data_IF_260820911147
#
_entry.id   IF_260820911147
#
_cell.length_a   1.000
_cell.length_b   1.000
_cell.length_c   1.000
_cell.angle_alpha   90.00
_cell.angle_beta   90.00
_cell.angle_gamma   90.00
#
_symmetry.space_group_name_H-M   'P 1'
#
loop_
_entity.id
_entity.type
_entity.pdbx_description
1 polymer ?
#
# COMPACT_ATOMS: atom_id res chain seq x y z
N UNK A 1 -7.10 -20.90 -18.36
CA UNK A 1 -6.25 -21.34 -17.15
C UNK A 1 -6.25 -21.44 -16.21
N UNK A 2 -6.78 -22.53 -14.94
CA UNK A 2 -6.76 -21.83 -13.59
C UNK A 2 -5.51 -22.25 -13.43
N UNK A 3 -5.32 -21.27 -12.86
CA UNK A 3 -3.73 -20.80 -11.62
C UNK A 3 -3.52 -22.00 -11.18
N UNK A 4 -2.68 -23.24 -10.65
CA UNK A 4 -2.61 -23.91 -9.59
C UNK A 4 -1.84 -23.34 -8.64
N UNK A 5 -2.71 -23.66 -7.73
CA UNK A 5 -2.36 -23.15 -6.43
C UNK A 5 -0.58 -23.17 -5.90
N UNK A 6 -0.22 -22.44 -5.29
CA UNK A 6 1.47 -22.47 -5.21
C UNK A 6 1.08 -23.65 -4.08
N UNK A 7 2.43 -24.66 -3.83
CA UNK A 7 2.87 -25.18 -2.61
C UNK A 7 3.25 -24.89 -1.63
N UNK A 8 3.37 -23.78 -1.93
CA UNK A 8 3.68 -22.85 -0.60
C UNK A 8 2.49 -21.92 -0.06
N UNK A 9 1.31 -22.19 -0.82
CA UNK A 9 0.24 -21.32 -0.09
C UNK A 9 -0.18 -21.70 1.28
N UNK A 10 -0.62 -21.11 2.18
CA UNK A 10 -0.84 -21.59 3.20
C UNK A 10 -2.37 -22.53 3.03
N UNK A 11 -2.50 -23.19 3.75
CA UNK A 11 -3.06 -24.81 3.63
C UNK A 11 -5.04 -24.22 4.38
N UNK A 12 -4.55 -23.00 5.07
CA UNK A 12 -5.69 -22.19 5.51
C UNK A 12 -5.27 -20.97 6.39
N UNK A 13 -6.39 -19.84 6.41
CA UNK A 13 -6.20 -18.64 6.39
C UNK A 13 -6.68 -18.51 7.90
N UNK A 14 -6.09 -17.94 8.99
CA UNK A 14 -7.06 -17.86 10.08
C UNK A 14 -7.81 -17.09 10.14
N UNK A 15 -8.99 -17.55 11.55
CA UNK A 15 -9.70 -16.41 11.54
C UNK A 15 -9.02 -15.30 12.28
N UNK A 16 -9.13 -13.85 11.80
CA UNK A 16 -8.08 -12.69 12.72
C UNK A 16 -9.87 -12.03 12.96
N UNK A 17 -9.13 -12.09 14.30
CA UNK A 17 -10.27 -10.76 15.47
C UNK A 17 -10.60 -9.41 14.38
N UNK A 18 -11.61 -8.71 14.18
CA UNK A 18 -11.80 -7.45 14.53
C UNK A 18 -10.61 -6.28 15.17
N UNK A 19 -10.31 -5.27 14.91
CA UNK A 19 -8.87 -4.56 15.40
C UNK A 19 -9.81 -3.02 15.42
N UNK A 20 -10.15 -2.86 16.35
CA UNK A 20 -10.90 -0.97 16.42
C UNK A 20 -10.07 -0.16 15.73
N UNK A 21 -10.21 0.46 14.88
CA UNK A 21 -9.86 2.14 14.70
C UNK A 21 -9.07 0.93 13.32
N UNK A 22 -8.93 -0.01 12.80
CA UNK A 22 -9.02 -0.44 11.27
C UNK A 22 -9.66 -0.93 10.85
N UNK A 23 -10.16 -0.10 9.31
CA UNK A 23 -10.76 -1.06 8.44
C UNK A 23 -10.42 -0.95 6.99
N UNK A 24 -10.56 -2.36 6.43
CA UNK A 24 -9.98 -2.43 4.93
C UNK A 24 -11.02 -2.49 4.13
N UNK A 25 -10.87 -2.25 2.92
CA UNK A 25 -11.39 -2.10 1.83
C UNK A 25 -10.24 -2.91 0.47
N UNK A 26 -10.94 -3.43 -0.56
CA UNK A 26 -10.40 -4.10 -1.63
C UNK A 26 -10.91 -3.59 -2.84
N UNK A 27 -9.97 -3.53 -3.63
CA UNK A 27 -10.51 -2.94 -5.37
C UNK A 27 -10.15 -4.02 -6.04
N UNK A 28 -10.68 -4.55 -7.53
CA UNK A 28 -10.41 -4.80 -9.03
C UNK A 28 -10.08 -3.43 -9.24
N UNK A 29 -8.89 -3.23 -9.84
CA UNK A 29 -8.53 -1.72 -10.78
C UNK A 29 -8.34 -2.31 -12.18
N UNK A 30 -7.60 -3.62 -12.18
CA UNK A 30 -7.17 -4.34 -13.40
C UNK A 30 -5.64 -3.40 -13.76
N UNK A 31 -4.75 -2.75 -12.34
CA UNK A 31 -3.74 -2.37 -13.15
C UNK A 31 -2.60 -3.51 -13.83
N UNK A 32 -2.71 -4.92 -13.79
CA UNK A 32 -2.30 -5.80 -14.45
C UNK A 32 -2.84 -6.90 -15.16
N UNK A 33 -3.95 -7.63 -13.93
CA UNK A 33 -4.54 -8.66 -13.95
C UNK A 33 -5.91 -8.30 -13.91
N UNK A 34 -7.08 -8.98 -14.43
CA UNK A 34 -8.49 -9.45 -14.47
C UNK A 34 -9.10 -10.35 -13.46
N UNK A 35 -10.21 -9.89 -12.83
CA UNK A 35 -11.22 -10.83 -11.97
C UNK A 35 -10.20 -11.14 -10.70
N UNK A 36 -9.67 -10.02 -10.12
CA UNK A 36 -8.80 -10.23 -8.76
C UNK A 36 -8.65 -9.06 -7.98
N UNK A 37 -8.59 -9.06 -6.96
CA UNK A 37 -8.37 -8.08 -6.34
C UNK A 37 -7.08 -7.23 -6.55
N UNK A 38 -6.59 -6.30 -7.17
CA UNK A 38 -5.29 -5.46 -6.89
C UNK A 38 -4.72 -4.52 -6.43
N UNK A 39 -6.07 -3.59 -5.67
CA UNK A 39 -5.56 -2.83 -4.69
C UNK A 39 -6.29 -3.08 -3.13
N UNK A 40 -5.25 -2.33 -1.88
CA UNK A 40 -5.91 -2.72 -1.07
C UNK A 40 -6.08 -1.65 -0.11
N UNK A 41 -6.87 -0.63 0.65
CA UNK A 41 -6.52 0.05 1.00
C UNK A 41 -6.88 0.04 3.08
N UNK A 42 -6.08 0.03 3.63
CA UNK A 42 -6.01 0.20 5.13
C UNK A 42 -6.29 1.55 5.53
N UNK A 43 -7.56 1.93 6.24
CA UNK A 43 -7.97 3.72 6.93
C UNK A 43 -8.03 2.82 8.40
N UNK A 44 -7.35 4.19 8.66
CA UNK A 44 -6.65 4.10 10.60
C UNK A 44 -7.13 5.00 11.01
N UNK A 45 -7.54 4.80 12.58
CA UNK A 45 -7.74 5.58 13.30
C UNK A 45 -7.31 7.04 13.28
N UNK A 46 -7.72 8.22 13.32
CA UNK A 46 -6.79 9.34 13.67
C UNK A 46 -5.83 9.30 15.20
N UNK A 47 -4.51 9.30 15.04
CA UNK A 47 -3.56 9.74 16.09
C UNK A 47 -2.98 8.75 15.61
N UNK A 48 -3.06 7.42 14.87
CA UNK A 48 -2.29 6.15 14.86
C UNK A 48 -1.12 6.33 14.57
N UNK A 49 0.15 5.89 15.99
CA UNK A 49 1.17 5.82 15.33
C UNK A 49 1.69 4.67 14.49
N UNK A 50 3.10 5.22 13.75
CA UNK A 50 3.76 4.30 13.01
C UNK A 50 4.94 3.89 13.47
N UNK A 51 5.83 3.29 13.04
CA UNK A 51 7.15 3.38 12.89
C UNK A 51 7.49 2.09 11.91
N UNK A 52 8.93 2.01 11.36
CA UNK A 52 9.53 0.97 10.09
C UNK A 52 10.76 1.14 10.42
N UNK A 53 10.82 0.36 9.35
CA UNK A 53 12.41 0.07 8.82
C UNK A 53 12.52 0.03 7.13
N UNK A 54 13.35 0.60 6.45
CA UNK A 54 13.18 0.30 4.74
C UNK A 54 14.58 0.21 4.47
N UNK A 55 14.41 -0.35 3.52
CA UNK A 55 15.60 -1.24 2.81
C UNK A 55 16.35 0.07 2.45
N UNK A 56 18.25 0.35 2.73
CA UNK A 56 18.65 1.19 2.45
C UNK A 56 19.53 0.88 0.87
N UNK A 57 18.89 0.17 0.08
CA UNK A 57 19.00 -0.11 -1.34
C UNK A 57 19.22 1.48 -2.06
N UNK A 58 20.11 1.02 -3.39
CA UNK A 58 20.21 2.87 -3.50
C UNK A 58 18.90 2.89 -4.83
N UNK A 59 18.50 1.74 -5.08
CA UNK A 59 17.30 1.16 -6.75
C UNK A 59 16.08 1.55 -5.73
N UNK A 60 16.08 1.94 -4.84
CA UNK A 60 14.03 1.92 -3.89
C UNK A 60 13.18 2.50 -4.80
N UNK A 61 12.19 2.07 -4.85
CA UNK A 61 11.00 2.62 -5.53
C UNK A 61 10.71 3.49 -4.94
N UNK A 62 9.91 3.80 -5.84
CA UNK A 62 8.77 5.75 -5.34
C UNK A 62 7.74 4.96 -4.20
N UNK A 63 7.32 4.19 -3.78
CA UNK A 63 6.31 3.78 -2.85
C UNK A 63 7.63 4.05 -1.29
N UNK A 64 8.64 3.47 -1.50
CA UNK A 64 9.56 3.46 -0.26
C UNK A 64 10.18 4.92 -0.45
N UNK A 65 10.03 5.11 -0.93
CA UNK A 65 11.42 6.95 -0.73
C UNK A 65 9.97 8.17 -0.68
N UNK A 66 8.79 7.48 -0.85
CA UNK A 66 7.56 8.25 -0.34
C UNK A 66 7.67 7.93 1.46
N UNK A 67 7.77 6.64 1.81
CA UNK A 67 7.46 5.95 3.04
C UNK A 67 8.53 6.47 3.98
N UNK A 68 9.58 6.85 3.40
CA UNK A 68 11.02 7.33 4.35
C UNK A 68 11.09 8.57 4.61
N UNK A 69 10.03 9.43 3.75
CA UNK A 69 9.53 10.52 4.05
C UNK A 69 8.82 10.88 4.90
N UNK A 70 7.29 10.06 4.90
CA UNK A 70 6.21 9.66 5.91
C UNK A 70 6.41 9.28 6.71
N UNK A 71 7.34 8.36 7.42
CA UNK A 71 7.76 8.24 8.74
C UNK A 71 8.11 8.91 10.05
N UNK A 72 8.72 10.48 9.29
CA UNK A 72 9.90 11.18 10.02
C UNK A 72 8.09 11.93 11.21
N UNK A 73 6.67 12.11 10.35
CA UNK A 73 5.75 12.29 10.98
C UNK A 73 5.60 11.29 12.45
N UNK A 74 6.14 10.27 12.07
CA UNK A 74 5.48 9.20 13.08
C UNK A 74 3.87 8.43 13.16
N UNK A 75 3.07 8.92 12.16
CA UNK A 75 1.79 9.18 12.13
C UNK A 75 1.63 9.08 10.81
N UNK A 76 0.10 7.90 11.01
CA UNK A 76 -0.74 7.41 9.86
C UNK A 76 -1.99 7.23 9.64
N UNK A 77 -2.93 7.38 9.14
CA UNK A 77 -4.07 7.55 8.36
C UNK A 77 -4.56 6.34 7.50
N UNK A 78 -3.80 5.86 6.73
CA UNK A 78 -3.72 4.96 5.22
C UNK A 78 -2.67 4.41 5.20
N UNK A 79 -2.84 3.22 4.76
CA UNK A 79 -2.14 2.44 3.97
C UNK A 79 -2.43 1.56 2.70
N UNK A 80 -2.18 1.96 1.58
CA UNK A 80 -2.42 1.75 0.27
C UNK A 80 -1.34 0.91 -0.27
N UNK A 81 -2.21 -0.42 -0.58
CA UNK A 81 -1.03 -1.42 -0.99
C UNK A 81 -1.71 -1.63 -2.92
N UNK A 82 -1.05 -1.73 -3.81
CA UNK A 82 -1.21 -1.83 -4.59
C UNK A 82 -0.27 -3.50 -5.22
N UNK A 83 -0.77 -4.65 -5.94
CA UNK A 83 -0.72 -5.51 -7.03
C UNK A 83 -0.37 -5.43 -8.43
N UNK A 84 0.60 -5.82 -9.06
CA UNK A 84 1.20 -6.32 -10.48
C UNK A 84 1.67 -4.82 -10.72
N UNK A 85 2.54 -3.60 -9.89
CA UNK A 85 3.42 -2.92 -10.89
C UNK A 85 4.02 -2.38 -9.86
N UNK A 86 5.37 -2.68 -9.33
CA UNK A 86 5.85 -2.44 -8.35
C UNK A 86 6.76 -0.96 -8.28
N UNK A 87 6.26 -0.16 -9.26
CA UNK A 87 6.46 1.20 -9.16
C UNK A 87 8.11 1.69 -9.22
N UNK A 88 8.87 0.59 -9.36
CA UNK A 88 10.28 0.97 -9.40
C UNK A 88 11.44 0.97 -10.46
N UNK A 89 12.15 1.41 -10.58
CA UNK A 89 13.32 2.31 -11.62
C UNK A 89 11.98 2.85 -12.52
N UNK A 90 11.12 3.65 -12.31
CA UNK A 90 9.89 4.48 -12.66
C UNK A 90 10.11 6.31 -12.98
N UNK A 91 11.04 6.54 -12.60
CA UNK A 91 11.87 7.76 -12.40
C UNK A 91 10.64 8.87 -11.92
N UNK A 92 10.48 9.85 -12.62
CA UNK A 92 9.25 10.97 -12.33
C UNK A 92 7.97 10.41 -12.23
N UNK A 93 7.71 9.71 -13.18
CA UNK A 93 6.43 8.99 -13.23
C UNK A 93 5.81 8.45 -11.90
N UNK A 94 6.99 7.47 -11.63
CA UNK A 94 6.86 7.14 -10.53
C UNK A 94 6.22 7.84 -9.44
N UNK A 95 7.33 8.77 -8.72
CA UNK A 95 6.87 9.68 -7.99
C UNK A 95 5.50 10.65 -7.90
N UNK A 96 4.98 10.79 -8.92
CA UNK A 96 3.85 11.60 -10.12
C UNK A 96 3.04 10.50 -9.70
N UNK A 97 2.88 9.20 -9.68
CA UNK A 97 1.97 8.26 -9.09
C UNK A 97 2.09 8.04 -7.64
N UNK A 98 2.63 8.09 -6.79
CA UNK A 98 2.55 7.69 -5.65
C UNK A 98 2.00 9.04 -4.63
N UNK A 99 2.61 10.34 -5.54
CA UNK A 99 2.10 11.56 -5.03
C UNK A 99 0.88 11.49 -4.84
N UNK A 100 -0.25 11.18 -6.04
CA UNK A 100 -1.08 10.85 -6.71
C UNK A 100 -2.07 10.48 -5.82
N UNK A 101 -2.02 9.20 -5.77
CA UNK A 101 -1.83 8.04 -4.87
C UNK A 101 -2.77 8.80 -3.56
N UNK A 102 -1.50 9.48 -2.70
CA UNK A 102 -1.52 9.98 -1.38
C UNK A 102 -2.00 11.45 -1.18
N UNK A 103 -2.23 12.01 -2.56
CA UNK A 103 -3.51 12.93 -2.66
C UNK A 103 -4.64 12.70 -2.17
N UNK A 104 -5.05 11.37 -3.52
CA UNK A 104 -6.27 10.78 -3.28
C UNK A 104 -7.17 10.33 -1.91
N UNK A 105 -6.19 9.34 -1.77
CA UNK A 105 -6.32 8.69 -0.36
C UNK A 105 -6.95 10.01 1.04
N UNK A 106 -5.82 11.20 1.14
CA UNK A 106 -5.57 12.29 1.86
C UNK A 106 -7.17 12.74 1.55
N UNK A 107 -7.76 13.68 0.59
CA UNK A 107 -8.73 13.66 0.60
C UNK A 107 -10.12 12.89 0.77
N UNK A 108 -10.12 12.02 0.40
CA UNK A 108 -10.71 10.81 0.96
C UNK A 108 -11.22 10.61 2.66
N UNK A 109 -9.84 10.65 3.31
CA UNK A 109 -10.30 10.33 3.89
C UNK A 109 -9.86 11.34 5.22
N UNK A 110 -9.71 12.58 4.63
CA UNK A 110 -9.62 14.17 5.13
C UNK A 110 -8.17 14.20 6.14
N UNK A 111 -7.41 14.05 5.97
CA UNK A 111 -5.74 13.84 6.69
C UNK A 111 -4.77 14.53 5.63
N UNK A 112 -3.45 14.43 6.11
CA UNK A 112 -2.46 14.78 5.62
C UNK A 112 -1.96 13.74 4.30
N UNK A 113 -1.56 14.21 3.32
CA UNK A 113 -0.72 13.14 2.30
C UNK A 113 0.33 12.48 2.90
N UNK A 114 1.10 13.26 4.00
CA UNK A 114 2.03 12.35 4.19
C UNK A 114 1.69 11.54 5.28
N UNK A 115 0.37 11.49 6.23
CA UNK A 115 -0.16 10.40 6.71
C UNK A 115 -0.62 8.95 5.95
N UNK A 116 -0.43 8.96 4.62
CA UNK A 116 -0.75 7.50 3.74
C UNK A 116 0.81 7.14 3.57
N UNK A 117 0.79 5.95 3.62
CA UNK A 117 1.67 5.00 3.25
C UNK A 117 1.45 3.89 2.26
N UNK A 118 2.54 3.92 1.36
CA UNK A 118 1.82 2.77 0.33
C UNK A 118 2.69 1.99 0.27
N UNK A 119 2.82 0.76 -0.37
CA UNK A 119 3.34 -0.53 -0.71
C UNK A 119 2.88 -1.16 -2.15
N UNK A 120 3.78 -0.83 -3.33
CA UNK A 120 3.59 -1.88 -4.71
C UNK A 120 4.14 -3.25 -4.39
N UNK A 121 3.38 -3.84 -5.08
CA UNK A 121 4.34 -5.21 -5.32
C UNK A 121 4.34 -5.46 -7.30
N UNK A 122 5.27 -6.07 -7.64
CA UNK A 122 5.79 -6.52 -8.55
C UNK A 122 4.79 -7.16 -9.39
N UNK A 123 4.93 -8.09 -10.69
CA UNK A 123 4.38 -9.32 -11.12
C UNK A 123 4.81 -10.74 -10.39
#
# INVERSE_FOLDING_TARGET
MAHSVSPLAPRAVPHLPVIDGVELAIAETGIRYKNRPDVLVASLAPGTSVAGCLTLSKSRSAPVDWCAQSLKAGKARAVVINAGNANAFTGKAGVATVTAVAKAAAQHLKCKPAENFQASTGV
#
